data_IF_163444535175
#
_entry.id   IF_163444535175
#
_cell.length_a   1.000
_cell.length_b   1.000
_cell.length_c   1.000
_cell.angle_alpha   90.00
_cell.angle_beta   90.00
_cell.angle_gamma   90.00
#
_symmetry.space_group_name_H-M   'P 1'
#
loop_
_entity.id
_entity.type
_entity.pdbx_description
1 polymer ?
#
# COMPACT_ATOMS: atom_id res chain seq x y z
N UNK A 1 16.95 -4.48 5.00
CA UNK A 1 17.60 -3.77 3.32
C UNK A 1 17.18 -4.42 2.41
N UNK A 2 17.00 -4.20 1.31
CA UNK A 2 16.11 -5.28 0.43
C UNK A 2 17.10 -6.24 -0.10
N UNK A 3 17.09 -7.61 -0.69
CA UNK A 3 18.02 -7.80 -1.56
C UNK A 3 17.75 -7.30 -3.01
N UNK A 4 18.88 -7.20 -3.91
CA UNK A 4 19.14 -6.85 -4.88
C UNK A 4 18.37 -7.38 -6.20
N UNK A 5 18.19 -8.80 -6.10
CA UNK A 5 16.82 -9.51 -6.80
C UNK A 5 15.16 -8.89 -6.50
N UNK A 6 15.00 -8.39 -5.14
CA UNK A 6 13.67 -7.57 -4.87
C UNK A 6 13.66 -6.50 -5.63
N UNK A 7 15.30 -5.53 -5.43
CA UNK A 7 15.23 -4.41 -6.07
C UNK A 7 15.18 -4.12 -7.51
N UNK A 8 15.67 -5.34 -8.28
CA UNK A 8 15.46 -5.24 -9.62
C UNK A 8 13.94 -5.89 -9.99
N UNK A 9 12.66 -6.60 -9.37
CA UNK A 9 11.72 -6.23 -9.99
C UNK A 9 10.59 -4.76 -9.19
N UNK A 10 11.12 -4.38 -8.27
CA UNK A 10 10.57 -3.10 -7.94
C UNK A 10 10.73 -2.01 -9.18
N UNK A 11 12.20 -2.20 -9.67
CA UNK A 11 12.53 -1.32 -10.93
C UNK A 11 11.48 -1.81 -12.19
N UNK A 12 11.84 -3.07 -12.30
CA UNK A 12 10.70 -3.39 -13.81
C UNK A 12 9.47 -2.96 -13.49
N UNK A 13 8.80 -2.70 -12.22
CA UNK A 13 7.39 -2.69 -11.70
C UNK A 13 7.27 -1.07 -12.20
N UNK A 14 8.34 -0.51 -11.59
CA UNK A 14 8.41 1.02 -11.84
C UNK A 14 8.81 1.42 -13.31
N UNK A 15 9.40 1.01 -14.21
CA UNK A 15 9.05 1.09 -15.61
C UNK A 15 8.39 0.49 -16.39
N UNK A 16 7.48 -0.06 -16.02
CA UNK A 16 5.95 -0.93 -16.25
C UNK A 16 5.00 0.51 -16.28
N UNK A 17 4.78 1.04 -15.05
CA UNK A 17 4.23 2.12 -15.06
C UNK A 17 4.36 3.62 -16.03
N UNK A 18 5.60 3.58 -15.82
CA UNK A 18 6.07 4.63 -16.52
C UNK A 18 5.96 4.23 -18.17
N UNK A 19 6.21 3.23 -18.65
CA UNK A 19 5.49 2.63 -20.50
C UNK A 19 3.96 2.61 -20.42
N UNK A 20 3.30 2.83 -18.96
CA UNK A 20 1.62 2.98 -19.23
C UNK A 20 0.94 4.81 -19.04
N UNK A 21 2.16 5.45 -19.33
CA UNK A 21 2.47 6.59 -19.61
C UNK A 21 2.34 8.12 -18.29
N UNK A 22 2.56 7.21 -17.47
CA UNK A 22 2.94 7.79 -15.93
C UNK A 22 4.42 8.46 -16.19
N UNK A 23 4.68 9.89 -16.06
CA UNK A 23 6.19 10.20 -16.31
C UNK A 23 6.66 10.27 -14.97
N UNK A 24 5.97 11.38 -14.12
CA UNK A 24 6.39 11.89 -12.94
C UNK A 24 6.48 11.15 -11.76
N UNK A 25 7.91 10.86 -11.10
CA UNK A 25 8.64 9.98 -9.89
C UNK A 25 7.20 9.88 -9.08
N UNK A 26 6.91 11.25 -8.71
CA UNK A 26 5.91 11.45 -7.24
C UNK A 26 4.39 10.56 -8.14
N UNK A 27 3.84 10.83 -9.08
CA UNK A 27 2.78 9.75 -9.39
C UNK A 27 3.07 8.49 -9.94
N UNK A 28 4.30 7.95 -10.73
CA UNK A 28 4.60 6.82 -9.90
C UNK A 28 4.20 6.06 -8.56
N UNK A 29 4.84 6.26 -8.16
CA UNK A 29 4.50 6.32 -6.08
C UNK A 29 3.19 6.17 -5.64
N UNK A 30 2.02 7.42 -6.23
CA UNK A 30 0.75 7.22 -6.25
C UNK A 30 -0.24 6.35 -6.83
N UNK A 31 0.32 6.01 -8.37
CA UNK A 31 0.12 4.94 -8.75
C UNK A 31 -0.41 3.59 -7.84
N UNK A 32 0.83 3.23 -8.16
CA UNK A 32 1.24 1.58 -7.05
C UNK A 32 0.81 1.66 -6.06
N UNK A 33 0.86 2.69 -5.08
CA UNK A 33 0.16 3.04 -3.45
C UNK A 33 -1.21 2.47 -4.09
N UNK A 34 -2.14 3.32 -4.74
CA UNK A 34 -3.69 2.66 -5.10
C UNK A 34 -3.47 1.23 -5.32
N UNK A 35 -2.66 -0.06 -6.41
CA UNK A 35 -3.03 -1.23 -6.22
C UNK A 35 -2.04 -1.63 -4.89
N UNK A 36 -1.05 -1.56 -4.76
CA UNK A 36 -1.19 -2.05 -2.84
C UNK A 36 -2.08 -1.90 -2.03
N UNK A 37 -2.58 -0.74 -2.23
CA UNK A 37 -4.03 -0.53 -1.46
C UNK A 37 -5.15 -1.42 -1.49
N UNK A 38 -5.59 -1.73 -2.91
CA UNK A 38 -6.32 -3.03 -3.47
C UNK A 38 -5.88 -3.92 -2.95
N UNK A 39 -4.51 -4.36 -2.90
CA UNK A 39 -4.51 -6.03 -2.94
C UNK A 39 -4.26 -6.05 -1.24
N UNK A 40 -4.06 -4.54 -0.28
CA UNK A 40 -3.98 -5.12 1.36
C UNK A 40 -5.59 -5.19 1.92
N UNK A 41 -6.22 -4.58 1.26
CA UNK A 41 -7.58 -4.26 1.50
C UNK A 41 -8.18 -6.24 0.78
N UNK A 42 -8.25 -7.20 0.19
CA UNK A 42 -8.52 -8.26 -0.11
C UNK A 42 -7.73 -9.22 0.80
N UNK A 43 -6.25 -8.76 1.22
CA UNK A 43 -5.48 -9.84 2.28
C UNK A 43 -6.30 -9.28 3.96
N UNK A 44 -7.02 -8.14 3.59
CA UNK A 44 -7.59 -7.90 5.41
C UNK A 44 -9.04 -8.20 4.93
N UNK A 45 -9.50 -8.53 4.20
CA UNK A 45 -10.73 -9.24 3.96
C UNK A 45 -10.52 -10.76 4.64
N UNK A 46 -9.30 -11.14 3.75
CA UNK A 46 -8.99 -13.17 3.82
C UNK A 46 -8.82 -13.05 5.53
N UNK A 47 -8.26 -12.35 6.33
CA UNK A 47 -7.92 -11.84 7.64
C UNK A 47 -8.94 -12.39 8.22
N UNK A 48 -10.17 -11.59 8.10
CA UNK A 48 -11.59 -11.16 8.55
C UNK A 48 -12.02 -12.42 8.56
N UNK A 49 -12.18 -13.07 7.32
CA UNK A 49 -13.00 -14.56 6.55
C UNK A 49 -12.30 -15.65 7.03
N UNK A 50 -10.90 -15.43 7.59
CA UNK A 50 -10.17 -16.61 8.30
C UNK A 50 -10.38 -16.71 9.94
N UNK A 51 -10.44 -15.42 10.46
CA UNK A 51 -10.71 -15.56 11.85
C UNK A 51 -12.81 -15.70 12.70
N UNK A 52 -13.21 -15.24 11.48
CA UNK A 52 -14.94 -15.83 11.57
C UNK A 52 -14.63 -17.09 11.64
N UNK A 53 -13.71 -18.13 10.60
CA UNK A 53 -13.73 -19.36 10.54
C UNK A 53 -13.51 -20.03 11.82
N UNK A 54 -12.45 -19.38 12.41
CA UNK A 54 -12.09 -19.85 13.66
C UNK A 54 -12.40 -19.63 15.14
N UNK A 55 -13.16 -18.39 15.57
CA UNK A 55 -13.87 -17.82 16.57
C UNK A 55 -15.06 -18.66 16.29
N UNK A 56 -15.97 -18.64 15.18
CA UNK A 56 -17.54 -18.76 15.20
C UNK A 56 -18.36 -17.57 15.16
N UNK A 57 -17.47 -16.48 15.45
CA UNK A 57 -17.88 -15.04 15.10
C UNK A 57 -17.93 -13.76 14.38
N UNK A 58 -19.15 -13.27 14.05
CA UNK A 58 -19.13 -12.52 13.01
C UNK A 58 -18.29 -11.67 12.65
N UNK A 59 -17.65 -10.89 12.14
CA UNK A 59 -16.78 -9.76 11.93
C UNK A 59 -17.77 -8.50 10.75
N UNK A 60 -17.09 -7.74 10.88
CA UNK A 60 -17.45 -6.45 9.97
C UNK A 60 -16.93 -6.90 8.60
N UNK A 61 -17.30 -7.06 7.52
CA UNK A 61 -16.58 -7.39 6.09
C UNK A 61 -15.98 -6.04 5.86
N UNK A 62 -14.98 -5.75 4.28
CA UNK A 62 -15.20 -4.26 4.03
C UNK A 62 -15.88 -5.04 2.43
N UNK A 63 -15.84 -5.94 1.97
CA UNK A 63 -16.95 -6.22 0.66
C UNK A 63 -17.77 -7.25 0.92
N UNK A 64 -19.32 -6.66 0.41
CA UNK A 64 -20.63 -7.15 0.63
C UNK A 64 -20.34 -9.04 -0.01
N UNK A 65 -21.44 -9.49 0.30
CA UNK A 65 -21.44 -10.82 -0.70
C UNK A 65 -21.82 -10.81 -1.91
N UNK A 66 -22.76 -9.92 -2.17
CA UNK A 66 -22.79 -9.75 -3.86
C UNK A 66 -21.45 -10.32 -4.69
N UNK A 67 -22.33 -10.81 -6.14
CA UNK A 67 -21.27 -11.07 -6.94
C UNK A 67 -20.79 -9.60 -7.30
N UNK A 68 -20.90 -8.54 -7.52
CA UNK A 68 -20.69 -7.41 -8.04
C UNK A 68 -19.33 -6.99 -6.90
N UNK A 69 -19.67 -6.53 -5.69
CA UNK A 69 -18.56 -6.50 -4.70
C UNK A 69 -17.51 -7.34 -4.28
N UNK A 70 -17.78 -8.54 -4.39
CA UNK A 70 -16.96 -9.66 -4.73
C UNK A 70 -15.56 -9.16 -5.79
N UNK A 71 -16.33 -8.81 -7.39
CA UNK A 71 -15.41 -8.75 -8.29
C UNK A 71 -14.92 -7.60 -8.12
N UNK A 72 -14.55 -7.15 -7.02
CA UNK A 72 -13.78 -5.90 -6.75
C UNK A 72 -12.37 -6.50 -6.25
N UNK A 73 -12.68 -7.40 -5.99
CA UNK A 73 -11.19 -8.22 -4.78
C UNK A 73 -10.19 -8.14 -5.84
N UNK A 74 -8.98 -8.07 -5.20
CA UNK A 74 -7.56 -8.57 -5.71
C UNK A 74 -7.47 -9.72 -6.66
N UNK A 75 -7.65 -11.00 -5.96
CA UNK A 75 -7.77 -11.98 -6.02
C UNK A 75 -8.74 -12.49 -7.03
N UNK A 76 -10.01 -11.53 -7.66
CA UNK A 76 -10.43 -11.82 -8.58
C UNK A 76 -10.07 -11.49 -9.61
N UNK A 77 -9.75 -10.22 -9.83
CA UNK A 77 -9.47 -9.07 -10.78
C UNK A 77 -7.74 -9.54 -11.62
N UNK A 78 -7.38 -10.13 -10.78
CA UNK A 78 -5.97 -9.89 -10.63
C UNK A 78 -5.27 -10.85 -12.15
N UNK A 79 -6.05 -11.85 -12.26
CA UNK A 79 -5.97 -12.87 -14.08
C UNK A 79 -6.70 -12.68 -15.12
N UNK A 80 -7.53 -11.28 -14.92
CA UNK A 80 -8.22 -10.64 -16.26
C UNK A 80 -7.15 -9.93 -17.21
N UNK A 81 -7.33 -10.42 -18.67
CA UNK A 81 -7.34 -9.87 -19.54
C UNK A 81 -7.10 -8.37 -19.83
N UNK A 82 -5.65 -7.93 -20.61
CA UNK A 82 -5.73 -6.47 -19.72
C UNK A 82 -6.31 -5.10 -20.04
N UNK A 83 -7.22 -5.43 -21.18
CA UNK A 83 -8.01 -4.50 -21.84
C UNK A 83 -9.50 -4.54 -20.54
N UNK A 84 -9.96 -6.12 -19.96
CA UNK A 84 -11.07 -6.06 -19.10
C UNK A 84 -10.50 -5.61 -17.75
N UNK A 85 -9.19 -5.89 -17.48
CA UNK A 85 -8.70 -5.44 -16.10
C UNK A 85 -8.89 -3.86 -15.89
N UNK A 86 -8.00 -3.39 -16.78
CA UNK A 86 -8.18 -2.02 -16.93
C UNK A 86 -9.13 -1.41 -16.64
N UNK A 87 -10.08 -1.94 -17.80
CA UNK A 87 -11.59 -1.02 -17.89
C UNK A 87 -12.11 -1.66 -16.38
N UNK A 88 -12.24 -2.49 -15.35
CA UNK A 88 -12.46 -2.82 -14.13
C UNK A 88 -12.29 -2.12 -13.11
N UNK A 89 -10.86 -2.08 -13.53
CA UNK A 89 -9.92 -1.47 -12.35
C UNK A 89 -10.36 -0.01 -12.34
N UNK A 90 -10.16 0.64 -13.43
CA UNK A 90 -10.87 2.09 -13.25
C UNK A 90 -12.39 2.71 -13.20
N UNK A 91 -13.49 1.88 -13.81
CA UNK A 91 -14.48 1.71 -13.74
C UNK A 91 -14.90 1.23 -12.26
N UNK A 92 -14.71 0.51 -11.44
CA UNK A 92 -15.28 0.12 -10.89
C UNK A 92 -14.41 -0.58 -9.09
N UNK A 93 -12.92 -0.49 -9.44
CA UNK A 93 -12.21 -0.77 -8.33
C UNK A 93 -11.43 -0.14 -7.70
N UNK A 94 -11.40 1.08 -8.38
CA UNK A 94 -10.49 2.63 -7.89
C UNK A 94 -11.68 3.77 -7.49
N UNK A 95 -12.79 3.64 -8.05
CA UNK A 95 -13.76 4.34 -7.05
C UNK A 95 -14.16 3.30 -5.83
N UNK A 96 -14.31 1.91 -5.54
CA UNK A 96 -14.98 1.05 -4.43
C UNK A 96 -13.88 1.89 -3.60
N UNK A 97 -12.32 2.19 -4.37
CA UNK A 97 -11.32 2.68 -3.01
C UNK A 97 -11.31 4.04 -2.65
N UNK A 98 -11.36 4.71 -3.21
CA UNK A 98 -12.02 6.04 -3.07
C UNK A 98 -12.99 6.70 -2.50
N UNK A 99 -14.17 5.68 -2.57
CA UNK A 99 -15.51 5.96 -1.47
C UNK A 99 -15.43 5.07 -0.21
N UNK A 100 -14.49 4.15 -0.05
CA UNK A 100 -14.60 3.19 1.29
C UNK A 100 -14.52 3.92 2.63
N UNK A 101 -13.80 5.27 2.49
CA UNK A 101 -13.51 5.75 3.95
C UNK A 101 -14.29 7.17 3.53
N UNK A 102 -15.13 7.16 2.76
CA UNK A 102 -15.82 9.08 2.53
C UNK A 102 -16.49 8.96 3.53
N UNK A 103 -16.85 8.20 4.77
CA UNK A 103 -17.41 8.73 6.03
C UNK A 103 -16.41 8.87 6.78
N UNK A 104 -15.12 8.77 7.00
CA UNK A 104 -13.95 9.11 8.09
C UNK A 104 -13.81 10.10 7.60
N UNK A 105 -13.70 11.45 7.92
CA UNK A 105 -12.71 12.53 8.35
C UNK A 105 -11.35 12.63 8.52
N UNK A 106 -11.01 11.37 8.01
CA UNK A 106 -9.22 10.75 7.93
C UNK A 106 -8.45 11.63 6.71
N UNK A 107 -7.04 11.87 6.71
CA UNK A 107 -6.26 12.37 6.06
C UNK A 107 -5.91 11.77 4.60
N UNK A 108 -5.88 10.50 4.87
CA UNK A 108 -6.50 9.49 3.88
C UNK A 108 -7.39 9.38 3.03
N UNK A 109 -8.71 9.83 3.62
CA UNK A 109 -10.05 10.01 2.64
C UNK A 109 -10.17 11.04 2.06
N UNK A 110 -9.53 12.32 2.58
CA UNK A 110 -9.57 13.53 1.90
C UNK A 110 -8.48 13.76 0.50
N UNK A 111 -7.27 12.67 1.05
CA UNK A 111 -6.43 12.40 -0.13
C UNK A 111 -7.61 11.90 -1.16
N UNK A 112 -7.56 10.77 -1.11
CA UNK A 112 -8.38 9.62 -2.08
C UNK A 112 -9.70 10.90 -3.03
N UNK A 113 -10.07 11.59 -2.49
CA UNK A 113 -11.33 12.02 -2.92
C UNK A 113 -10.94 12.91 -4.36
N UNK A 114 -9.28 13.28 -4.28
CA UNK A 114 -8.82 13.86 -5.40
C UNK A 114 -7.50 13.48 -6.61
N UNK A 115 -8.00 12.01 -6.26
CA UNK A 115 -7.06 11.05 -6.63
C UNK A 115 -7.37 10.71 -8.12
N UNK A 116 -6.68 10.68 -8.80
CA UNK A 116 -6.81 10.36 -10.22
C UNK A 116 -5.67 9.28 -10.83
N UNK A 117 -6.76 7.92 -11.07
CA UNK A 117 -5.81 6.34 -12.19
C UNK A 117 -5.04 7.12 -13.41
N UNK A 118 -3.68 6.95 -13.61
CA UNK A 118 -2.88 7.67 -14.39
C UNK A 118 -2.44 6.33 -15.65
N UNK A 119 -2.61 5.30 -14.93
CA UNK A 119 -1.93 4.48 -16.02
C UNK A 119 -3.36 4.20 -17.34
N UNK A 120 -2.56 4.14 -18.20
CA UNK A 120 -4.04 4.73 -19.46
C UNK A 120 -3.65 3.56 -20.33
N UNK A 121 -2.29 2.79 -20.16
CA UNK A 121 -2.25 1.66 -21.13
C UNK A 121 -2.60 0.37 -20.68
N UNK A 122 -3.43 -0.44 -21.10
CA UNK A 122 -4.30 -1.70 -20.48
C UNK A 122 -2.82 -2.57 -20.08
N UNK A 123 -2.11 -2.78 -20.91
CA UNK A 123 -0.81 -4.18 -21.14
C UNK A 123 0.49 -3.87 -19.92
N UNK A 124 0.36 -2.33 -19.67
CA UNK A 124 1.13 -2.10 -18.72
C UNK A 124 0.59 -2.45 -17.46
N UNK A 125 -1.00 -2.08 -16.58
CA UNK A 125 -1.22 -2.48 -15.88
C UNK A 125 -1.17 -3.76 -15.64
N UNK A 126 -1.07 -4.50 -16.46
CA UNK A 126 -1.56 -5.98 -15.80
C UNK A 126 -0.12 -6.33 -16.03
N UNK A 127 0.79 -5.89 -16.62
CA UNK A 127 2.28 -6.02 -15.79
C UNK A 127 2.38 -5.54 -14.82
N UNK A 128 1.88 -4.70 -14.59
CA UNK A 128 2.18 -3.73 -13.25
C UNK A 128 1.63 -4.86 -11.75
N UNK A 129 0.58 -5.21 -12.18
CA UNK A 129 -0.55 -6.06 -11.39
C UNK A 129 0.17 -7.17 -11.11
N UNK A 130 1.15 -8.31 -11.84
CA UNK A 130 1.16 -9.28 -11.84
C UNK A 130 2.92 -9.57 -11.27
N UNK A 131 3.48 -8.50 -11.87
CA UNK A 131 4.71 -8.08 -10.83
C UNK A 131 4.64 -7.95 -9.33
N UNK A 132 3.60 -6.53 -8.84
CA UNK A 132 2.91 -6.78 -7.53
C UNK A 132 2.48 -8.01 -6.85
N UNK A 133 1.92 -8.43 -7.54
CA UNK A 133 1.66 -10.14 -7.36
C UNK A 133 2.66 -10.85 -6.72
N UNK A 134 3.40 -11.10 -7.96
CA UNK A 134 4.89 -11.74 -7.73
C UNK A 134 5.91 -11.39 -6.66
N UNK A 135 5.67 -10.02 -6.54
CA UNK A 135 6.36 -9.25 -5.05
C UNK A 135 6.01 -9.18 -4.08
N UNK A 136 5.05 -9.65 -3.75
CA UNK A 136 4.07 -9.95 -2.46
C UNK A 136 3.97 -11.69 -1.86
N UNK A 137 3.80 -11.81 -3.01
CA UNK A 137 3.74 -13.56 -2.74
C UNK A 137 5.15 -14.18 -2.37
N UNK A 138 6.04 -13.49 -2.66
CA UNK A 138 7.45 -14.70 -3.38
C UNK A 138 8.42 -14.00 -2.42
N UNK A 139 8.47 -12.16 -2.18
CA UNK A 139 9.62 -11.90 -1.62
C UNK A 139 9.28 -10.80 -0.64
N UNK A 140 8.22 -10.53 -0.41
CA UNK A 140 7.74 -9.48 0.64
C UNK A 140 6.68 -9.97 1.53
N UNK A 141 7.49 -10.42 2.46
CA UNK A 141 6.29 -11.33 3.61
C UNK A 141 5.92 -10.99 4.99
N UNK A 142 6.44 -9.47 5.36
CA UNK A 142 6.58 -8.98 6.46
C UNK A 142 5.85 -7.50 6.37
N UNK A 143 5.22 -6.97 7.31
CA UNK A 143 5.14 -5.39 7.51
C UNK A 143 6.92 -4.36 7.29
N UNK A 144 7.70 -5.23 8.09
CA UNK A 144 9.17 -4.51 7.57
C UNK A 144 9.63 -4.32 6.35
N UNK A 145 9.56 -5.74 5.35
CA UNK A 145 9.79 -5.55 3.96
C UNK A 145 8.96 -4.90 3.28
N UNK A 146 7.60 -4.38 4.03
CA UNK A 146 6.77 -3.35 3.05
C UNK A 146 7.71 -2.30 3.07
N UNK A 147 7.43 -1.79 4.46
CA UNK A 147 7.97 -0.88 5.05
C UNK A 147 9.22 -0.46 3.95
N UNK A 148 10.39 -1.32 4.30
CA UNK A 148 11.38 -1.04 2.93
C UNK A 148 11.30 -0.87 1.54
N UNK A 149 10.30 -1.63 1.08
CA UNK A 149 9.39 -1.27 0.14
C UNK A 149 8.89 0.24 -0.27
N UNK A 150 8.45 0.62 0.52
CA UNK A 150 8.18 2.52 0.62
C UNK A 150 9.28 3.22 0.72
N UNK A 151 10.18 2.59 1.68
CA UNK A 151 11.83 3.81 1.94
C UNK A 151 12.37 3.54 0.20
N UNK A 152 12.46 2.09 0.01
CA UNK A 152 13.02 2.23 -1.46
C UNK A 152 12.39 3.19 -2.60
N UNK A 153 11.39 3.12 -2.59
CA UNK A 153 10.62 3.84 -3.98
C UNK A 153 10.61 5.43 -3.73
N UNK A 154 10.55 5.97 -2.56
CA UNK A 154 10.66 7.45 -1.68
C UNK A 154 11.97 7.74 -2.04
N UNK A 155 13.20 7.04 -1.88
CA UNK A 155 14.45 7.44 -1.82
C UNK A 155 14.80 7.88 -3.65
N UNK A 156 13.57 6.99 -4.53
CA UNK A 156 13.82 7.57 -6.17
C UNK A 156 13.49 8.87 -5.89
N UNK A 157 13.03 9.16 -5.56
CA UNK A 157 12.16 10.71 -5.43
C UNK A 157 13.51 11.77 -4.93
N UNK A 158 13.75 11.43 -4.19
CA UNK A 158 15.60 11.64 -3.26
C UNK A 158 16.41 12.16 -4.47
N UNK A 159 16.82 11.01 -5.13
CA UNK A 159 17.78 10.73 -5.90
C UNK A 159 17.51 11.83 -7.32
N UNK A 160 16.11 11.86 -7.60
CA UNK A 160 15.66 13.02 -8.80
C UNK A 160 15.60 14.18 -7.97
N UNK A 161 16.41 14.78 -7.25
CA UNK A 161 16.34 16.46 -6.84
C UNK A 161 15.07 16.95 -6.44
N UNK A 162 13.63 16.23 -5.97
CA UNK A 162 12.52 17.12 -6.06
C UNK A 162 12.11 16.75 -4.72
N UNK A 163 12.74 16.06 -4.06
CA UNK A 163 12.17 16.16 -2.16
C UNK A 163 13.10 16.68 -1.45
N UNK A 164 13.21 17.71 -0.75
CA UNK A 164 14.14 18.09 0.03
C UNK A 164 13.95 17.42 1.66
N UNK A 165 13.24 16.43 1.60
CA UNK A 165 12.65 15.89 3.03
C UNK A 165 14.39 14.93 2.79
N UNK A 166 15.03 15.35 4.16
CA UNK A 166 16.12 14.31 4.82
C UNK A 166 15.37 13.90 5.65
N UNK A 167 15.29 12.09 5.38
CA UNK A 167 14.73 11.22 6.25
C UNK A 167 16.03 10.44 7.32
N UNK A 168 15.59 10.99 8.40
CA UNK A 168 16.77 10.06 9.29
C UNK A 168 17.35 8.50 9.36
N UNK A 169 18.61 8.17 9.34
CA UNK A 169 18.64 6.79 8.60
C UNK A 169 18.52 5.62 9.77
N UNK A 170 17.56 4.48 8.91
CA UNK A 170 17.12 3.75 10.25
C UNK A 170 17.77 3.41 11.02
N UNK A 171 19.41 3.14 11.12
CA UNK A 171 20.13 2.88 12.58
C UNK A 171 19.49 4.19 13.52
N UNK A 172 19.59 5.59 12.86
CA UNK A 172 19.58 6.39 13.91
C UNK A 172 18.08 6.39 14.58
N UNK A 173 17.20 6.04 13.96
CA UNK A 173 15.88 6.01 14.47
C UNK A 173 16.10 4.37 15.55
N UNK A 174 16.12 3.71 14.41
CA UNK A 174 16.57 2.10 15.93
C UNK A 174 17.36 2.35 17.22
N UNK A 175 18.42 3.26 17.45
CA UNK A 175 19.05 4.01 18.29
C UNK A 175 18.09 4.74 19.51
N UNK A 176 17.59 5.26 18.86
CA UNK A 176 16.52 6.67 19.57
C UNK A 176 15.73 5.92 20.06
N UNK A 177 14.79 4.71 19.24
CA UNK A 177 13.98 3.77 20.06
C UNK A 177 14.19 3.07 21.02
N UNK A 178 14.93 2.55 21.04
CA UNK A 178 16.04 1.81 22.19
C UNK A 178 16.37 2.53 23.23
N UNK A 179 17.24 3.62 23.27
CA UNK A 179 17.34 4.57 24.08
C UNK A 179 16.24 5.48 24.75
N UNK A 180 15.06 5.79 24.09
CA UNK A 180 13.42 6.24 24.41
C UNK A 180 12.56 5.27 24.96
N UNK A 181 13.06 3.79 24.90
CA UNK A 181 12.12 2.79 25.15
C UNK A 181 10.50 2.98 25.44
N UNK A 182 10.12 3.62 24.55
CA UNK A 182 8.60 4.01 24.31
C UNK A 182 7.64 2.68 25.06
N UNK A 183 6.68 2.80 25.96
CA UNK A 183 5.75 2.26 26.13
C UNK A 183 4.43 2.53 25.90
N UNK A 184 3.74 1.50 25.95
CA UNK A 184 2.41 2.14 24.98
C UNK A 184 1.13 2.70 25.72
N UNK A 185 1.81 3.41 26.86
CA UNK A 185 0.89 4.03 27.49
C UNK A 185 1.83 5.51 27.32
N UNK A 186 2.58 5.83 26.86
CA UNK A 186 3.41 7.53 26.19
C UNK A 186 2.24 7.67 25.00
N UNK A 187 2.18 8.92 25.44
CA UNK A 187 1.48 10.08 24.35
C UNK A 187 3.24 10.57 23.28
N UNK A 188 2.97 10.01 22.53
CA UNK A 188 4.50 10.69 21.58
C UNK A 188 3.64 11.32 20.09
N UNK A 189 4.33 12.50 20.67
CA UNK A 189 4.13 13.93 19.56
C UNK A 189 5.25 13.98 18.39
N UNK A 190 5.48 13.26 17.67
CA UNK A 190 6.42 13.42 16.44
C UNK A 190 6.02 12.26 15.45
N UNK A 191 5.54 12.91 13.88
CA UNK A 191 5.44 12.22 12.87
C UNK A 191 6.36 11.31 12.79
N UNK A 192 7.33 10.91 12.83
CA UNK A 192 8.64 10.41 12.28
C UNK A 192 8.74 9.38 13.08
N UNK A 193 8.30 9.69 14.44
CA UNK A 193 8.54 8.31 15.50
C UNK A 193 7.38 7.37 15.65
N UNK A 194 6.16 8.25 15.04
CA UNK A 194 4.61 6.92 14.92
C UNK A 194 4.85 5.95 14.45
N UNK A 195 5.73 6.34 13.22
CA UNK A 195 6.22 5.12 11.93
C UNK A 195 7.02 4.04 12.50
N UNK A 196 7.99 4.21 13.32
CA UNK A 196 8.81 3.69 14.38
C UNK A 196 8.19 2.43 15.11
N UNK A 197 7.35 3.33 16.01
CA UNK A 197 6.87 2.95 17.17
C UNK A 197 5.62 1.51 16.82
N UNK A 198 4.84 1.77 15.05
CA UNK A 198 4.50 0.93 14.76
C UNK A 198 5.08 0.05 14.66
N UNK A 199 6.54 -0.06 13.82
CA UNK A 199 7.32 -1.10 13.30
C UNK A 199 8.22 -2.16 14.41
N UNK A 200 8.54 -1.40 15.46
CA UNK A 200 8.73 -2.01 17.10
C UNK A 200 7.64 -3.04 17.64
N UNK A 201 6.52 -3.32 16.93
CA UNK A 201 5.07 -3.57 17.59
C UNK A 201 4.37 -3.49 19.11
N UNK A 202 5.39 -2.45 19.26
CA UNK A 202 5.04 -1.32 20.62
C UNK A 202 3.24 -0.96 21.17
N UNK A 203 2.83 -0.38 19.46
CA UNK A 203 1.72 -0.14 19.56
C UNK A 203 0.57 -0.81 18.28
N UNK A 204 0.11 -1.61 19.21
CA UNK A 204 -1.32 -2.37 17.84
C UNK A 204 -1.71 -1.22 17.50
N UNK A 205 -2.10 -0.04 17.99
CA UNK A 205 -3.30 1.39 17.15
C UNK A 205 -2.41 2.45 17.97
N UNK A 206 -1.89 3.00 17.05
CA UNK A 206 -2.09 4.60 16.91
C UNK A 206 -3.49 5.35 15.76
N UNK A 207 -4.50 5.01 16.49
CA UNK A 207 -5.28 5.57 15.81
C UNK A 207 -4.31 7.51 15.27
N UNK A 208 -4.08 7.73 14.06
CA UNK A 208 -4.06 9.33 14.14
C UNK A 208 -5.11 10.17 14.11
N UNK A 209 -4.55 10.67 15.06
CA UNK A 209 -5.63 11.82 15.83
C UNK A 209 -4.77 13.15 15.37
N UNK A 210 -4.70 13.35 14.27
CA UNK A 210 -4.74 15.39 13.41
C UNK A 210 -5.94 15.28 13.63
#
# INVERSE_FOLDING_TARGET
MLPSVVKNKIEQIWLDVIAGGVSQPTEVIEQLTYLMFAKQIDEREADIEMAELLSGEKQSHIFGESREEQALRWRNFKGMEARALHKHFVDRVFIFLINLNSNENSAFSRYLKHATFKINEPLALQKVVAGLEDLFENDIKDLDMQGDLYEYMLGKLNSAGRLGAFRTPKHIRDMMVKLMMPTPDMKICEIILAYLIQRAGIIKKCAFAV
#
